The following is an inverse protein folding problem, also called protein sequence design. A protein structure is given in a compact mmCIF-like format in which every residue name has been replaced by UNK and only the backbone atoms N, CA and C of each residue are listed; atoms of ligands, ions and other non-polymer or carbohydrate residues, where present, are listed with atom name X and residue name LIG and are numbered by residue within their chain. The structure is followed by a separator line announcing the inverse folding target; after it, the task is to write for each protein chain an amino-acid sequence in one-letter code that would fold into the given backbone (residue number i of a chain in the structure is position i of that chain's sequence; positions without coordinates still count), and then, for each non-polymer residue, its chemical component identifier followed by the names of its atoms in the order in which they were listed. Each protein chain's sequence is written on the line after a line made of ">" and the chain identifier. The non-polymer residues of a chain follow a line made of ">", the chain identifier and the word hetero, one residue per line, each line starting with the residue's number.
data_IF_216863962969
#
_entry.id   IF_216863962969
#
_cell.length_a   1.000
_cell.length_b   1.000
_cell.length_c   1.000
_cell.angle_alpha   90.00
_cell.angle_beta   90.00
_cell.angle_gamma   90.00
#
_symmetry.space_group_name_H-M   'P 1'
#
loop_
_entity.id
_entity.type
_entity.pdbx_description
1 polymer ?
#
# COMPACT_ATOMS: atom_id res chain seq x y z
N UNK A 1 -8.34 13.46 -0.49
CA UNK A 1 -7.42 13.43 0.58
C UNK A 1 -6.64 13.53 -0.73
N UNK A 2 -5.11 14.72 0.17
CA UNK A 2 -3.98 14.08 -1.24
C UNK A 2 -3.01 13.69 -0.56
N UNK A 3 -2.45 12.78 -1.79
CA UNK A 3 -1.19 11.82 -1.23
C UNK A 3 -0.23 12.58 -0.37
N UNK A 4 0.63 14.11 -0.55
CA UNK A 4 1.44 14.48 -0.05
C UNK A 4 1.01 14.87 1.53
N UNK A 5 -0.40 15.16 2.00
CA UNK A 5 -0.64 14.75 3.44
C UNK A 5 -0.78 13.80 3.52
N UNK A 6 -0.85 12.70 3.29
CA UNK A 6 -1.08 11.01 3.60
C UNK A 6 0.50 10.30 3.51
N UNK A 7 1.42 11.08 2.93
CA UNK A 7 2.81 10.83 3.34
C UNK A 7 3.66 11.72 4.55
N UNK A 8 3.23 12.65 4.96
CA UNK A 8 3.37 13.32 6.29
C UNK A 8 2.73 12.75 7.05
N UNK A 9 1.47 12.16 7.38
CA UNK A 9 0.43 10.82 8.44
C UNK A 9 1.29 10.25 8.53
N UNK A 10 1.62 9.05 7.32
CA UNK A 10 2.94 8.27 7.91
C UNK A 10 3.81 8.16 8.49
N UNK A 11 4.49 9.57 8.19
CA UNK A 11 5.91 9.63 8.68
C UNK A 11 5.39 10.11 10.38
N UNK A 12 4.02 10.67 10.35
CA UNK A 12 3.78 10.86 11.84
C UNK A 12 3.13 10.24 12.53
N UNK A 13 2.99 8.53 11.96
CA UNK A 13 2.91 7.33 12.56
C UNK A 13 1.28 6.81 12.43
N UNK A 14 0.81 7.10 10.97
CA UNK A 14 -0.07 6.82 10.91
C UNK A 14 -0.15 4.97 10.05
N UNK A 15 -1.08 4.40 9.87
CA UNK A 15 -0.87 3.66 9.32
C UNK A 15 -1.65 3.62 7.52
N UNK A 16 -1.41 2.93 6.89
CA UNK A 16 -1.87 2.48 5.23
C UNK A 16 -3.44 2.27 5.42
N UNK A 17 -3.55 1.55 5.98
CA UNK A 17 -5.00 1.37 6.47
C UNK A 17 -5.99 2.45 7.34
N UNK A 18 -5.36 2.95 7.67
CA UNK A 18 -6.03 4.12 8.43
C UNK A 18 -6.61 5.22 7.63
N UNK A 19 -5.43 5.50 6.70
CA UNK A 19 -5.32 6.36 5.97
C UNK A 19 -6.69 5.93 4.55
N UNK A 20 -6.58 4.46 4.21
CA UNK A 20 -7.57 4.04 3.17
C UNK A 20 -8.81 4.05 3.62
N UNK A 21 -9.07 4.23 5.27
CA UNK A 21 -10.50 3.97 5.69
C UNK A 21 -10.98 5.34 5.43
N UNK A 22 -10.04 6.55 5.53
CA UNK A 22 -10.02 7.68 5.74
C UNK A 22 -10.19 8.62 4.39
N UNK A 23 -9.83 7.69 3.68
CA UNK A 23 -10.01 7.87 2.11
C UNK A 23 -11.58 7.67 1.90
N UNK A 24 -12.13 6.69 2.51
CA UNK A 24 -13.14 5.94 1.97
C UNK A 24 -14.14 7.39 2.39
N UNK A 25 -13.80 7.46 3.66
CA UNK A 25 -14.73 8.50 4.61
C UNK A 25 -14.98 9.82 4.04
N UNK A 26 -13.57 10.10 3.41
CA UNK A 26 -13.75 11.37 3.05
C UNK A 26 -14.62 11.42 1.39
N UNK A 27 -14.75 10.00 0.52
CA UNK A 27 -15.56 10.13 -0.55
C UNK A 27 -16.76 9.80 -0.01
N UNK A 28 -17.16 9.61 0.58
CA UNK A 28 -19.11 9.58 1.57
C UNK A 28 -19.08 10.91 2.24
N UNK A 29 -18.38 11.74 2.52
CA UNK A 29 -18.60 12.96 3.03
C UNK A 29 -19.02 12.44 4.59
N UNK A 30 -18.86 11.29 5.27
CA UNK A 30 -18.98 10.87 6.25
C UNK A 30 -18.44 10.55 7.40
N UNK A 31 -18.07 10.41 9.09
CA UNK A 31 -16.81 10.15 9.53
C UNK A 31 -16.43 8.85 9.67
N UNK A 32 -15.51 8.03 9.82
CA UNK A 32 -15.02 6.79 10.12
C UNK A 32 -15.29 6.03 11.09
N UNK A 33 -16.25 6.78 11.62
CA UNK A 33 -17.17 5.68 12.64
C UNK A 33 -18.83 5.03 12.21
N UNK A 34 -19.09 5.82 11.07
CA UNK A 34 -20.29 5.85 10.19
C UNK A 34 -20.23 5.21 9.00
N UNK A 35 -18.55 5.11 8.79
CA UNK A 35 -18.25 4.57 7.09
C UNK A 35 -18.96 2.91 7.10
N UNK A 36 -18.81 2.09 8.41
CA UNK A 36 -19.33 0.56 7.93
C UNK A 36 -20.61 0.38 7.88
N UNK A 37 -21.14 1.35 8.42
CA UNK A 37 -22.63 1.45 8.02
C UNK A 37 -23.36 2.06 6.46
N UNK A 38 -22.55 3.17 6.85
CA UNK A 38 -22.91 3.64 4.58
C UNK A 38 -22.31 3.03 4.21
N UNK A 39 -21.19 2.20 3.83
CA UNK A 39 -20.63 1.45 3.05
C UNK A 39 -21.86 -0.06 2.93
N UNK A 40 -22.41 -0.31 4.37
CA UNK A 40 -23.72 -1.21 3.84
C UNK A 40 -25.02 -0.81 3.07
N UNK A 41 -24.85 0.30 3.08
CA UNK A 41 -26.25 0.48 2.72
C UNK A 41 -26.33 1.14 1.26
N UNK A 42 -25.34 1.30 0.69
CA UNK A 42 -24.85 1.03 -0.68
C UNK A 42 -24.72 -0.37 -1.40
N UNK A 43 -25.10 -0.28 -2.53
CA UNK A 43 -25.19 -1.11 -3.70
C UNK A 43 -23.46 -1.60 -3.55
N UNK A 44 -23.37 -3.17 -3.88
CA UNK A 44 -22.48 -4.05 -4.44
C UNK A 44 -21.47 -3.33 -5.48
N UNK A 45 -22.05 -2.92 -6.39
CA UNK A 45 -21.11 -2.18 -7.73
C UNK A 45 -20.51 -0.91 -6.81
N UNK A 46 -21.31 0.19 -6.00
CA UNK A 46 -20.62 1.43 -5.43
C UNK A 46 -19.39 0.92 -4.64
N UNK A 47 -19.84 0.00 -3.37
CA UNK A 47 -19.09 -0.27 -2.96
C UNK A 47 -17.08 -0.89 -3.34
N UNK A 48 -17.56 -1.75 -4.87
CA UNK A 48 -16.70 -2.28 -6.08
C UNK A 48 -15.98 -1.18 -6.07
N UNK A 49 -16.81 -0.22 -6.45
CA UNK A 49 -16.09 1.36 -7.20
C UNK A 49 -14.85 2.17 -6.44
N UNK A 50 -15.86 2.07 -5.06
CA UNK A 50 -14.95 3.16 -3.95
C UNK A 50 -14.20 2.58 -3.52
N UNK A 51 -14.21 1.29 -3.42
CA UNK A 51 -12.71 -0.06 -3.19
C UNK A 51 -11.84 0.20 -3.83
N UNK A 52 -12.12 0.07 -5.33
CA UNK A 52 -11.13 0.46 -6.35
C UNK A 52 -10.31 1.40 -6.51
N UNK A 53 -11.10 2.89 -6.21
CA UNK A 53 -10.50 4.23 -6.15
C UNK A 53 -9.82 3.95 -4.76
N UNK A 54 -9.92 3.73 -3.44
CA UNK A 54 -8.98 3.60 -2.48
C UNK A 54 -7.64 3.13 -2.70
N UNK A 55 -8.15 1.20 -3.56
CA UNK A 55 -6.65 0.90 -3.60
C UNK A 55 -5.79 1.47 -4.65
N UNK A 56 -6.40 2.66 -6.27
CA UNK A 56 -5.76 3.14 -6.93
C UNK A 56 -5.31 4.50 -5.71
N UNK A 57 -5.42 5.10 -4.70
CA UNK A 57 -4.98 6.25 -4.14
C UNK A 57 -3.65 5.49 -3.36
N UNK A 58 -4.00 4.38 -2.50
CA UNK A 58 -3.17 3.41 -1.80
C UNK A 58 -1.84 3.05 -2.64
N UNK A 59 -1.81 2.63 -3.60
CA UNK A 59 -0.93 2.39 -4.48
C UNK A 59 -0.10 3.44 -5.00
N UNK A 60 -0.60 4.87 -5.01
CA UNK A 60 0.01 6.21 -5.22
C UNK A 60 0.77 6.52 -4.16
N UNK A 61 0.08 6.35 -3.24
CA UNK A 61 0.52 6.43 -1.82
C UNK A 61 2.10 5.39 -1.59
N UNK A 62 2.03 4.09 -1.83
CA UNK A 62 2.65 3.20 -1.56
C UNK A 62 4.09 3.48 -2.84
N UNK A 63 3.60 4.02 -4.05
CA UNK A 63 4.67 4.43 -4.75
C UNK A 63 6.08 5.59 -4.13
N UNK A 64 4.60 6.82 -3.58
CA UNK A 64 5.54 7.88 -3.02
C UNK A 64 6.42 7.61 -1.79
N UNK A 65 6.26 6.49 -1.17
CA UNK A 65 6.99 6.08 0.10
C UNK A 65 7.96 4.79 -1.00
N UNK A 66 8.33 4.44 -1.58
CA UNK A 66 9.57 3.96 -1.99
C UNK A 66 10.13 5.16 -2.80
N UNK A 67 9.93 5.81 -3.49
CA UNK A 67 10.64 6.99 -4.12
C UNK A 67 11.13 7.95 -3.35
N UNK A 68 10.68 8.74 -1.95
CA UNK A 68 11.10 9.11 -0.83
C UNK A 68 12.04 8.62 0.01
N UNK A 69 11.22 7.69 0.50
CA UNK A 69 12.24 6.90 1.39
C UNK A 69 12.65 5.32 1.17
N UNK A 70 13.18 5.49 0.22
CA UNK A 70 14.04 3.93 -0.36
C UNK A 70 15.13 4.18 1.21
N UNK A 71 14.94 2.76 1.49
CA UNK A 71 15.71 1.65 2.18
C UNK A 71 15.63 2.29 3.89
N UNK A 72 14.33 3.26 3.96
CA UNK A 72 13.99 3.29 5.38
C UNK A 72 13.43 1.99 6.51
N UNK A 73 13.67 1.61 7.01
CA UNK A 73 13.11 0.61 7.54
C UNK A 73 11.60 0.70 8.25
N UNK A 74 11.59 1.84 8.21
CA UNK A 74 9.49 2.42 8.94
C UNK A 74 8.79 2.03 7.85
N UNK A 75 9.73 2.81 6.91
CA UNK A 75 8.87 2.20 6.07
C UNK A 75 9.15 1.29 5.08
N UNK A 76 9.70 0.53 5.02
CA UNK A 76 9.50 -1.01 4.93
C UNK A 76 8.34 -1.44 5.57
N UNK A 77 8.37 -1.20 7.27
CA UNK A 77 7.64 -2.21 8.22
C UNK A 77 6.02 -1.61 7.77
N UNK A 78 5.70 -0.71 7.47
CA UNK A 78 4.84 0.21 7.39
C UNK A 78 3.78 -0.56 5.82
N UNK A 79 4.62 -0.88 4.58
CA UNK A 79 4.33 -1.67 3.84
C UNK A 79 4.05 -2.87 3.92
N UNK A 80 5.09 -3.54 4.69
CA UNK A 80 4.94 -4.87 5.22
C UNK A 80 3.91 -5.69 5.75
N UNK A 81 3.31 -4.23 6.82
CA UNK A 81 2.09 -4.46 7.95
C UNK A 81 0.92 -4.12 6.62
N UNK A 82 0.34 -3.36 5.41
CA UNK A 82 -0.57 -3.21 4.80
C UNK A 82 -0.80 -4.66 3.54
N UNK A 83 0.97 -5.27 3.06
CA UNK A 83 0.52 -6.32 2.67
C UNK A 83 0.04 -7.51 3.55
N UNK A 84 0.02 -7.78 4.54
CA UNK A 84 -0.45 -8.95 5.56
C UNK A 84 -2.37 -8.44 5.01
N UNK A 85 -2.79 -7.45 5.20
CA UNK A 85 -4.05 -7.33 4.65
C UNK A 85 -4.48 -7.50 3.77
N UNK A 86 -3.60 -6.29 2.64
CA UNK A 86 -4.30 -6.11 1.31
C UNK A 86 -2.72 -6.93 0.25
N UNK A 87 -3.50 -7.34 -1.25
CA UNK A 87 -2.70 -8.36 -1.88
C UNK A 87 -2.22 -6.95 -2.92
N UNK A 88 -1.60 -5.62 -2.67
CA UNK A 88 -1.93 -4.64 -3.89
C UNK A 88 -0.45 -4.96 -4.41
N UNK A 89 -0.20 -4.93 -5.65
CA UNK A 89 1.16 -4.98 -6.44
C UNK A 89 1.58 -3.88 -6.16
N UNK A 90 1.17 -2.74 -6.50
CA UNK A 90 2.20 -1.55 -6.01
C UNK A 90 2.90 -1.54 -4.80
N UNK A 91 2.53 -1.82 -3.72
CA UNK A 91 3.09 -2.28 -2.13
C UNK A 91 3.90 -3.80 -2.92
N UNK A 92 4.02 -4.50 -3.16
CA UNK A 92 5.10 -5.39 -3.59
C UNK A 92 5.76 -4.88 -4.10
N UNK A 93 5.66 -4.02 -5.44
CA UNK A 93 6.60 -3.93 -6.64
C UNK A 93 7.94 -2.69 -5.73
N UNK A 94 7.05 -1.71 -5.01
CA UNK A 94 7.68 -0.87 -4.58
C UNK A 94 8.84 -1.88 -2.96
N UNK A 95 8.33 -2.49 -2.12
CA UNK A 95 8.67 -3.36 -1.24
C UNK A 95 10.13 -4.08 -1.93
N UNK A 96 9.81 -4.48 -3.19
CA UNK A 96 10.78 -5.62 -3.43
C UNK A 96 11.64 -4.68 -4.45
N UNK A 97 11.61 -3.35 -4.55
CA UNK A 97 12.13 -2.70 -5.78
C UNK A 97 13.15 -1.73 -4.79
N UNK A 98 12.76 -1.39 -3.37
CA UNK A 98 13.06 -0.26 -2.81
C UNK A 98 13.61 -0.52 -1.41
N UNK A 99 13.66 -1.83 -1.14
CA UNK A 99 13.77 -1.94 0.34
C UNK A 99 14.71 -3.58 0.26
N UNK A 100 15.35 -3.54 1.37
CA UNK A 100 15.49 -4.50 1.68
C UNK A 100 15.82 -5.33 3.56
N UNK A 101 15.40 -6.67 3.51
CA UNK A 101 14.42 -6.79 4.79
C UNK A 101 14.53 -8.46 4.71
N UNK A 102 14.51 -9.16 5.77
CA UNK A 102 14.63 -10.23 6.43
C UNK A 102 13.73 -11.05 5.76
N UNK A 103 12.52 -10.80 5.48
CA UNK A 103 11.88 -11.96 4.68
C UNK A 103 11.10 -11.56 3.34
N UNK A 104 12.78 -10.65 2.83
CA UNK A 104 11.95 -10.37 1.33
C UNK A 104 12.05 -11.54 0.12
N UNK A 105 12.52 -12.78 0.14
CA UNK A 105 12.31 -14.07 -0.15
C UNK A 105 10.65 -14.48 -0.32
N UNK A 106 10.05 -14.35 1.09
CA UNK A 106 9.37 -15.19 1.25
C UNK A 106 7.95 -14.22 0.39
N UNK A 107 8.22 -12.91 0.64
CA UNK A 107 7.26 -11.69 -0.04
C UNK A 107 7.98 -11.87 -1.53
N UNK A 108 8.52 -12.48 -2.29
CA UNK A 108 8.52 -12.37 -3.17
C UNK A 108 8.29 -12.97 -4.26
N UNK A 109 8.42 -14.58 -3.20
CA UNK A 109 7.65 -15.44 -3.99
C UNK A 109 5.80 -16.13 -3.92
N UNK A 110 5.55 -14.86 -2.65
CA UNK A 110 4.30 -14.60 -2.65
C UNK A 110 4.03 -14.07 -3.74
N UNK A 111 4.33 -12.53 -4.16
CA UNK A 111 4.42 -11.40 -4.85
C UNK A 111 3.96 -12.27 -6.54
N UNK A 112 5.09 -13.11 -6.47
CA UNK A 112 5.07 -14.21 -7.87
C UNK A 112 3.85 -15.22 -8.01
N UNK A 113 3.82 -15.53 -6.91
CA UNK A 113 2.09 -16.01 -7.16
C UNK A 113 1.03 -15.64 -7.27
N UNK A 114 0.63 -14.29 -6.74
CA UNK A 114 -0.27 -13.66 -6.98
C UNK A 114 -0.73 -13.01 -8.28
N UNK A 115 0.52 -12.82 -8.75
CA UNK A 115 0.53 -11.39 -9.83
C UNK A 115 1.21 -12.41 -11.69
N UNK A 116 0.87 -11.62 -12.59
CA UNK A 116 1.29 -12.62 -13.70
C UNK A 116 2.75 -12.28 -13.74
N UNK A 117 3.63 -13.16 -14.38
CA UNK A 117 4.96 -13.15 -14.78
C UNK A 117 5.34 -11.49 -15.29
N UNK A 118 4.83 -11.11 -16.37
CA UNK A 118 4.80 -9.95 -17.02
C UNK A 118 4.71 -8.67 -16.00
N UNK A 119 4.45 -8.64 -14.80
CA UNK A 119 4.64 -7.72 -13.93
C UNK A 119 5.54 -8.28 -12.65
N UNK A 120 6.14 -8.92 -12.91
CA UNK A 120 6.83 -9.47 -12.00
C UNK A 120 8.26 -9.84 -12.34
N UNK A 121 8.62 -10.30 -13.08
CA UNK A 121 9.69 -10.50 -13.88
C UNK A 121 11.10 -9.65 -13.52
N UNK A 122 10.97 -8.33 -13.20
CA UNK A 122 11.48 -7.27 -13.15
C UNK A 122 12.35 -7.65 -11.04
N UNK A 123 11.67 -8.10 -10.41
CA UNK A 123 11.51 -8.34 -9.38
C UNK A 123 12.79 -9.58 -9.41
N UNK A 124 13.82 -9.03 -8.33
CA UNK A 124 14.84 -9.88 -8.20
C UNK A 124 15.37 -10.93 -6.94
N UNK A 125 16.07 -11.98 -6.93
CA UNK A 125 16.09 -12.84 -5.47
C UNK A 125 17.03 -11.77 -4.75
N UNK A 126 17.87 -10.76 -5.00
CA UNK A 126 19.02 -10.28 -4.24
C UNK A 126 18.95 -9.01 -4.01
N UNK A 127 20.07 -8.56 -3.07
CA UNK A 127 19.64 -7.14 -2.35
C UNK A 127 19.89 -6.02 -3.64
N UNK A 128 19.41 -4.93 -3.73
CA UNK A 128 18.60 -3.94 -4.83
C UNK A 128 20.73 -3.40 -4.31
N UNK A 129 21.21 -2.61 -5.65
CA UNK A 129 22.41 -1.98 -5.50
C UNK A 129 22.48 -0.65 -5.24
N UNK A 130 22.55 -0.47 -4.01
CA UNK A 130 21.66 1.06 -3.81
C UNK A 130 21.44 1.15 -2.53
N UNK A 131 21.05 0.11 -1.30
CA UNK A 131 20.98 -0.67 -0.06
C UNK A 131 22.63 0.04 0.73
N UNK A 132 23.17 1.08 0.94
CA UNK A 132 24.14 1.40 1.78
C UNK A 132 23.71 1.49 3.28
N UNK A 133 24.08 0.47 4.05
CA UNK A 133 24.41 0.35 5.39
C UNK A 133 25.18 1.63 6.38
#
# INVERSE_FOLDING_TARGET
>A
MDIAKAVEEIRLGASIHDLFRDFLASQLSVSTGELRRTLSDLTVERQRQLNDEALGFTGSLCRQLGERFDGDPRMCHVLLEWLRTHKDYEAFDVLLTSFDFPARLQVLAEGRRLFPATLTSHWRDGPQPGARY
#
